data_IF_023614400390
#
_entry.id   IF_023614400390
#
_cell.length_a   1.000
_cell.length_b   1.000
_cell.length_c   1.000
_cell.angle_alpha   90.00
_cell.angle_beta   90.00
_cell.angle_gamma   90.00
#
_symmetry.space_group_name_H-M   'P 1'
#
loop_
_entity.id
_entity.type
_entity.pdbx_description
1 polymer ?
#
# COMPACT_ATOMS: atom_id res chain seq x y z
N UNK A 1 8.01 16.03 3.44
CA UNK A 1 7.30 14.69 2.13
C UNK A 1 8.81 14.38 0.78
N UNK A 2 8.76 13.04 1.08
CA UNK A 2 9.74 12.43 -0.09
C UNK A 2 9.47 11.93 -0.72
N UNK A 3 9.44 12.27 -2.44
CA UNK A 3 8.67 11.46 -3.60
C UNK A 3 9.83 10.57 -4.31
N UNK A 4 9.59 9.35 -4.48
CA UNK A 4 10.74 8.64 -5.63
C UNK A 4 9.77 8.55 -6.72
N UNK A 5 9.59 8.94 -7.83
CA UNK A 5 8.82 8.51 -9.51
C UNK A 5 10.38 7.12 -9.70
N UNK A 6 9.56 6.23 -9.69
CA UNK A 6 10.52 5.30 -10.26
C UNK A 6 9.43 4.55 -11.77
N UNK A 7 10.02 4.54 -12.46
CA UNK A 7 9.53 4.03 -13.81
C UNK A 7 10.14 2.28 -13.84
N UNK A 8 9.41 0.94 -13.80
CA UNK A 8 9.85 -0.08 -13.67
C UNK A 8 8.84 -1.31 -13.91
N UNK A 9 8.88 -2.61 -14.35
CA UNK A 9 8.03 -3.81 -14.57
C UNK A 9 6.98 -4.01 -13.20
N UNK A 10 5.97 -3.62 -12.97
CA UNK A 10 4.86 -4.03 -12.52
C UNK A 10 4.41 -5.61 -12.67
N UNK A 11 5.02 -6.74 -11.52
CA UNK A 11 4.30 -7.90 -11.39
C UNK A 11 3.30 -7.49 -10.51
N UNK A 12 1.90 -7.51 -11.21
CA UNK A 12 0.71 -7.74 -10.26
C UNK A 12 -0.61 -8.85 -11.25
N UNK A 13 -0.91 -9.66 -10.42
CA UNK A 13 -1.65 -10.70 -10.24
C UNK A 13 -2.06 -11.22 -12.03
N UNK A 14 -3.29 -12.34 -12.33
CA UNK A 14 -3.35 -12.23 -13.17
C UNK A 14 -4.32 -11.35 -14.79
N UNK A 15 -4.28 -9.88 -14.19
CA UNK A 15 -5.30 -9.37 -14.83
C UNK A 15 -4.99 -7.86 -15.32
N UNK A 16 -3.19 -7.74 -14.42
CA UNK A 16 -2.94 -5.97 -14.96
C UNK A 16 -1.81 -6.90 -16.13
N UNK A 17 -1.84 -5.82 -17.04
CA UNK A 17 -0.90 -5.89 -18.31
C UNK A 17 0.59 -5.27 -17.68
N UNK A 18 1.56 -6.37 -18.16
CA UNK A 18 2.93 -6.17 -17.87
C UNK A 18 3.73 -4.89 -18.12
N UNK A 19 2.84 -3.95 -18.39
CA UNK A 19 3.76 -2.56 -18.71
C UNK A 19 2.45 -1.57 -18.15
N UNK A 20 3.24 -1.02 -17.15
CA UNK A 20 2.32 0.16 -16.12
C UNK A 20 3.25 1.36 -15.55
N UNK A 21 2.90 2.44 -15.28
CA UNK A 21 3.40 3.21 -14.31
C UNK A 21 3.10 3.22 -13.08
N UNK A 22 4.21 3.43 -11.72
CA UNK A 22 4.23 3.27 -10.57
C UNK A 22 4.72 4.46 -9.62
N UNK A 23 3.87 5.01 -8.43
CA UNK A 23 4.62 6.20 -7.71
C UNK A 23 4.25 5.83 -6.43
N UNK A 24 5.62 6.30 -5.19
CA UNK A 24 6.04 5.80 -4.17
C UNK A 24 5.90 7.08 -3.14
N UNK A 25 5.06 7.46 -2.84
CA UNK A 25 5.01 8.59 -1.46
C UNK A 25 5.09 7.97 0.13
N UNK A 26 6.20 8.84 0.56
CA UNK A 26 6.60 8.81 2.18
C UNK A 26 6.18 9.66 2.89
N UNK A 27 5.06 9.51 3.68
CA UNK A 27 5.25 10.95 4.70
C UNK A 27 5.21 10.18 6.04
N UNK A 28 6.35 11.56 6.39
CA UNK A 28 6.70 11.29 7.74
C UNK A 28 6.27 12.50 8.48
N UNK A 29 6.26 12.44 10.13
CA UNK A 29 6.44 14.11 10.77
C UNK A 29 7.81 14.16 10.91
N UNK A 30 8.16 15.92 10.32
CA UNK A 30 9.00 16.95 10.64
C UNK A 30 9.92 16.62 11.80
N UNK A 31 9.39 16.67 12.62
CA UNK A 31 9.99 16.63 13.92
C UNK A 31 11.18 15.46 14.05
N UNK A 32 10.99 14.20 14.24
CA UNK A 32 10.98 13.09 14.41
C UNK A 32 11.71 12.31 13.49
N UNK A 33 10.72 12.84 12.29
CA UNK A 33 10.88 11.53 11.31
C UNK A 33 10.30 10.48 11.19
N UNK A 34 9.53 10.86 12.17
CA UNK A 34 8.77 8.94 12.21
C UNK A 34 8.03 8.79 10.76
N UNK A 35 7.72 7.10 10.79
CA UNK A 35 6.70 7.02 8.97
C UNK A 35 5.22 7.01 9.67
N UNK A 36 4.50 8.34 8.72
CA UNK A 36 3.23 8.77 8.84
C UNK A 36 2.52 7.38 8.43
N UNK A 37 2.68 7.48 6.84
CA UNK A 37 2.38 6.83 5.82
C UNK A 37 3.00 6.48 4.70
N UNK A 38 2.85 5.21 3.83
CA UNK A 38 3.17 4.85 2.57
C UNK A 38 1.89 4.80 1.41
N UNK A 39 2.25 5.61 0.34
CA UNK A 39 1.26 5.50 -0.47
C UNK A 39 2.13 5.17 -1.70
N UNK A 40 1.75 3.91 -2.39
CA UNK A 40 2.02 3.36 -3.61
C UNK A 40 0.47 3.55 -4.67
N UNK A 41 1.02 3.62 -5.71
CA UNK A 41 -0.06 3.95 -6.82
C UNK A 41 0.57 3.30 -8.37
N UNK A 42 -0.18 2.66 -8.68
CA UNK A 42 -0.14 1.71 -10.27
C UNK A 42 -0.85 1.74 -10.89
N UNK A 43 -1.09 2.37 -12.40
CA UNK A 43 -1.47 2.54 -13.94
C UNK A 43 -0.61 1.77 -14.80
N UNK A 44 -1.85 0.64 -14.79
CA UNK A 44 -1.87 -0.03 -16.52
C UNK A 44 -3.31 0.54 -16.75
N UNK A 45 -4.05 -0.06 -17.51
CA UNK A 45 -5.40 -0.07 -17.77
C UNK A 45 -6.76 0.02 -16.56
N UNK A 46 -5.79 -0.39 -15.68
CA UNK A 46 -6.47 -0.75 -14.57
C UNK A 46 -5.58 0.56 -13.51
N UNK A 47 -6.61 1.15 -12.26
CA UNK A 47 -5.93 1.71 -11.31
C UNK A 47 -5.82 1.29 -9.81
N UNK A 48 -4.31 1.32 -9.44
CA UNK A 48 -4.29 0.66 -7.98
C UNK A 48 -3.24 1.20 -7.16
N UNK A 49 -3.90 1.92 -5.91
CA UNK A 49 -4.08 2.50 -4.64
C UNK A 49 -3.70 1.08 -3.66
N UNK A 50 -2.63 2.00 -2.93
CA UNK A 50 -2.35 1.30 -1.81
C UNK A 50 -2.01 2.09 -0.50
N UNK A 51 -2.50 1.91 0.22
CA UNK A 51 -2.42 2.74 1.87
C UNK A 51 -1.75 2.04 2.98
N UNK A 52 -0.59 2.70 3.23
CA UNK A 52 -0.24 1.51 4.42
C UNK A 52 -0.02 2.97 5.82
N UNK A 53 -0.45 3.28 7.02
CA UNK A 53 -0.79 4.12 7.97
C UNK A 53 0.22 3.34 8.81
N UNK A 54 0.97 4.46 9.88
CA UNK A 54 1.74 3.63 11.09
C UNK A 54 1.85 4.80 11.97
N UNK A 55 1.66 3.85 13.54
CA UNK A 55 1.91 4.49 14.36
C UNK A 55 3.06 4.09 15.40
N UNK A 56 3.63 4.70 16.35
CA UNK A 56 4.94 4.20 16.66
C UNK A 56 6.08 3.23 16.43
N UNK A 57 6.04 2.97 15.06
CA UNK A 57 6.72 1.98 14.39
C UNK A 57 5.86 0.76 14.21
N UNK A 58 4.52 1.07 14.36
CA UNK A 58 3.71 -0.46 13.78
C UNK A 58 2.75 0.06 12.53
N UNK A 59 2.73 -0.83 11.82
CA UNK A 59 1.17 -0.59 10.74
C UNK A 59 -0.11 -0.64 11.63
N UNK A 60 -0.90 0.16 11.33
CA UNK A 60 -2.30 0.04 12.46
C UNK A 60 -3.63 -0.25 11.35
N UNK A 61 -3.18 0.66 10.02
CA UNK A 61 -3.93 0.40 9.08
C UNK A 61 -3.81 -0.15 7.74
N UNK A 62 -4.34 -0.63 6.69
CA UNK A 62 -3.74 -0.75 5.68
C UNK A 62 -5.32 -0.71 4.27
N UNK A 63 -4.81 -0.24 3.08
CA UNK A 63 -6.33 0.22 2.38
C UNK A 63 -5.63 -0.25 0.49
N UNK A 64 -6.43 -1.12 0.17
CA UNK A 64 -5.91 -0.89 -1.38
C UNK A 64 -7.50 -0.98 -2.08
N UNK A 65 -7.20 -0.07 -2.98
CA UNK A 65 -8.61 0.37 -4.01
C UNK A 65 -8.06 -0.37 -5.55
N UNK A 66 -9.15 -0.92 -6.11
CA UNK A 66 -8.33 -1.27 -7.01
C UNK A 66 -9.98 -0.79 -8.11
N UNK A 67 -9.90 0.40 -9.00
CA UNK A 67 -10.72 0.72 -9.68
C UNK A 67 -10.46 -0.03 -11.37
N UNK A 68 -11.06 -0.83 -11.67
CA UNK A 68 -11.21 -1.33 -13.06
C UNK A 68 -11.62 -0.37 -13.92
N UNK A 69 -11.26 -0.58 -15.40
CA UNK A 69 -12.02 0.22 -16.68
C UNK A 69 -13.39 0.03 -16.76
N UNK A 70 -13.64 -1.07 -16.76
CA UNK A 70 -15.49 -1.27 -16.66
C UNK A 70 -15.88 -0.48 -15.73
N UNK A 71 -15.48 0.16 -14.70
CA UNK A 71 -16.41 1.12 -13.77
C UNK A 71 -16.43 0.10 -12.30
N UNK A 72 -16.37 -0.66 -12.31
CA UNK A 72 -16.20 -1.33 -11.09
C UNK A 72 -15.21 -1.01 -10.11
N UNK A 73 -15.49 -1.05 -9.03
CA UNK A 73 -14.35 -0.71 -7.68
C UNK A 73 -14.51 -1.66 -6.47
N UNK A 74 -13.14 -2.14 -6.70
CA UNK A 74 -13.03 -3.18 -5.33
C UNK A 74 -12.10 -2.46 -4.44
N UNK A 75 -12.24 -2.65 -3.34
CA UNK A 75 -11.61 -1.95 -1.74
C UNK A 75 -11.39 -2.75 -0.71
N UNK A 76 -10.27 -3.11 -0.08
CA UNK A 76 -9.61 -4.21 1.22
C UNK A 76 -9.51 -3.17 2.10
N UNK A 77 -9.78 -3.28 2.81
CA UNK A 77 -8.99 -2.25 4.32
C UNK A 77 -9.16 -3.41 5.20
N UNK A 78 -8.28 -3.56 5.90
CA UNK A 78 -7.53 -4.23 7.41
C UNK A 78 -7.06 -3.45 8.62
N UNK A 79 -7.72 -3.53 9.53
CA UNK A 79 -7.30 -2.20 10.36
C UNK A 79 -6.45 -3.43 11.62
N UNK A 80 -5.30 -2.84 12.56
CA UNK A 80 -4.55 -3.58 13.23
C UNK A 80 -4.41 -2.85 14.62
N UNK A 81 -4.54 -3.89 15.55
CA UNK A 81 -3.87 -3.59 16.68
C UNK A 81 -2.45 -4.06 17.18
N UNK A 82 -1.43 -3.61 17.20
CA UNK A 82 -0.20 -4.06 17.42
C UNK A 82 0.11 -5.53 16.74
N UNK A 83 -0.29 -5.79 15.51
CA UNK A 83 0.22 -6.65 14.56
C UNK A 83 -1.12 -7.30 14.38
N UNK A 84 -1.87 -8.05 14.98
CA UNK A 84 -3.49 -8.15 14.79
C UNK A 84 -4.57 -7.62 14.29
N UNK A 85 -5.17 -8.57 13.43
CA UNK A 85 -6.26 -7.63 12.38
C UNK A 85 -8.05 -7.79 13.79
N UNK A 86 -8.32 -6.40 14.29
CA UNK A 86 -9.20 -5.95 14.48
C UNK A 86 -10.34 -6.06 13.50
N UNK A 87 -10.55 -5.48 12.69
CA UNK A 87 -11.23 -5.43 11.55
C UNK A 87 -10.32 -5.90 10.09
N UNK A 88 -11.66 -6.02 9.58
CA UNK A 88 -11.03 -6.36 8.17
C UNK A 88 -12.38 -6.40 6.87
N UNK A 89 -12.32 -5.89 5.82
CA UNK A 89 -14.01 -5.38 4.92
C UNK A 89 -13.93 -7.07 4.43
N UNK A 90 -15.15 -7.52 4.01
CA UNK A 90 -15.66 -8.91 3.62
C UNK A 90 -15.35 -9.23 2.36
N UNK A 91 -14.90 -8.23 1.35
CA UNK A 91 -14.18 -8.01 -0.20
C UNK A 91 -13.19 -8.73 -0.34
N UNK A 92 -12.56 -9.69 -0.89
CA UNK A 92 -11.97 -10.64 -0.85
C UNK A 92 -11.28 -11.07 -2.23
N UNK A 93 -10.81 -9.81 -2.97
CA UNK A 93 -9.98 -10.28 -4.37
C UNK A 93 -8.32 -9.99 -3.93
N UNK A 94 -8.51 -9.74 -2.96
CA UNK A 94 -6.79 -9.50 -2.07
C UNK A 94 -6.87 -10.20 -0.85
N UNK A 95 -5.97 -11.45 0.20
CA UNK A 95 -6.17 -11.65 1.29
C UNK A 95 -5.44 -10.35 1.94
N UNK A 96 -6.44 -10.59 3.64
CA UNK A 96 -5.56 -9.08 3.92
C UNK A 96 -3.99 -9.41 4.31
N UNK A 97 -3.60 -10.91 4.76
CA UNK A 97 -2.16 -11.32 4.80
C UNK A 97 -1.13 -10.34 4.05
N UNK A 98 -1.55 -10.22 2.68
CA UNK A 98 -0.72 -9.69 1.76
C UNK A 98 -0.36 -8.74 1.94
N UNK A 99 -1.62 -7.27 2.04
CA UNK A 99 -1.17 -6.15 2.54
C UNK A 99 -0.94 -5.91 3.73
N UNK A 100 -0.86 -6.74 4.58
CA UNK A 100 -0.13 -6.41 5.93
C UNK A 100 1.46 -7.26 5.39
N UNK A 101 1.79 -8.06 4.95
CA UNK A 101 3.28 -8.10 4.44
C UNK A 101 3.97 -7.47 3.85
N UNK A 102 2.77 -6.54 2.75
CA UNK A 102 3.71 -5.30 2.15
C UNK A 102 4.18 -4.06 2.71
N UNK A 103 2.90 -3.76 3.89
CA UNK A 103 3.07 -2.26 4.60
C UNK A 103 4.32 -2.94 5.88
N UNK A 104 4.68 -3.83 6.40
CA UNK A 104 5.71 -4.39 7.13
C UNK A 104 6.90 -4.36 6.46
N UNK A 105 6.90 -4.81 4.96
CA UNK A 105 8.17 -4.90 3.84
C UNK A 105 8.37 -3.53 4.21
N UNK A 106 7.55 -2.05 3.58
CA UNK A 106 7.38 -1.21 2.94
C UNK A 106 8.40 -0.14 4.81
N UNK A 107 8.20 -0.52 6.22
CA UNK A 107 8.31 -0.44 7.11
C UNK A 107 9.76 -0.71 7.21
N UNK A 108 10.08 -1.96 7.29
CA UNK A 108 11.49 -2.77 7.33
C UNK A 108 12.31 -1.32 5.83
N UNK A 109 11.91 -1.73 5.38
CA UNK A 109 12.78 -0.98 4.28
C UNK A 109 13.04 0.56 4.56
N UNK A 110 11.84 1.36 5.17
CA UNK A 110 12.14 2.91 5.52
C UNK A 110 12.81 3.22 6.81
N UNK A 111 12.84 1.78 7.76
CA UNK A 111 14.38 1.98 9.14
C UNK A 111 15.26 1.28 8.39
N UNK A 112 15.81 0.66 7.41
CA UNK A 112 16.72 0.59 6.91
C UNK A 112 17.78 1.35 6.05
N UNK A 113 17.03 2.30 5.73
CA UNK A 113 17.49 3.38 4.99
C UNK A 113 18.26 4.31 6.01
N UNK A 114 17.59 4.27 6.88
CA UNK A 114 18.18 5.38 8.24
C UNK A 114 19.66 5.06 8.68
#
# INVERSE_FOLDING_TARGET
MESSITEGIIEYGKNFDKTGGFEYYQYYYPENKDLIRIEYSASTDNYLTENYYYKNGLLIYAERVNKQSNGENEKKRVYLNNGFIIHESKTDFINAKYLIEQGNKYLNEYKASR
#
